data_IF_837463457994
#
_entry.id   IF_837463457994
#
_cell.length_a   1.000
_cell.length_b   1.000
_cell.length_c   1.000
_cell.angle_alpha   90.00
_cell.angle_beta   90.00
_cell.angle_gamma   90.00
#
_symmetry.space_group_name_H-M   'P 1'
#
loop_
_entity.id
_entity.type
_entity.pdbx_description
1 polymer ?
#
# COMPACT_ATOMS: atom_id res chain seq x y z
N UNK A 1 14.74 12.54 6.62
CA UNK A 1 13.84 12.25 5.81
C UNK A 1 12.28 12.68 5.83
N UNK A 2 11.83 13.44 5.98
CA UNK A 2 10.08 13.46 6.53
C UNK A 2 8.99 13.05 5.25
N UNK A 3 8.62 11.98 5.86
CA UNK A 3 7.36 11.03 5.27
C UNK A 3 6.17 11.45 5.59
N UNK A 4 5.35 11.36 4.99
CA UNK A 4 3.73 11.22 4.98
C UNK A 4 2.88 10.10 4.32
N UNK A 5 2.05 9.44 5.48
CA UNK A 5 1.27 8.93 4.97
C UNK A 5 0.05 9.07 4.76
N UNK A 6 -0.98 9.04 3.80
CA UNK A 6 -2.39 9.27 3.89
C UNK A 6 -3.03 8.31 4.13
N UNK A 7 -3.89 8.30 5.37
CA UNK A 7 -4.41 6.95 5.54
C UNK A 7 -6.14 7.20 5.21
N UNK A 8 -7.38 6.83 4.75
CA UNK A 8 -8.49 7.04 4.58
C UNK A 8 -9.40 6.27 4.04
N UNK A 9 -10.76 6.22 4.19
CA UNK A 9 -11.69 4.98 3.51
C UNK A 9 -11.88 5.54 2.25
N UNK A 10 -10.93 5.36 1.07
CA UNK A 10 -12.29 5.95 -0.16
C UNK A 10 -13.46 4.88 -0.13
N UNK A 11 -13.94 4.88 -1.14
CA UNK A 11 -15.31 4.44 -1.53
C UNK A 11 -15.23 3.61 -3.01
N UNK A 12 -15.63 2.34 -3.28
CA UNK A 12 -15.11 1.98 -5.21
C UNK A 12 -16.46 2.89 -5.74
N UNK A 13 -15.49 3.51 -7.01
CA UNK A 13 -16.26 4.20 -7.93
C UNK A 13 -16.50 5.61 -7.70
N UNK A 14 -16.55 6.15 -6.11
CA UNK A 14 -16.55 7.50 -5.64
C UNK A 14 -15.83 8.63 -6.03
N UNK A 15 -15.02 8.24 -6.83
CA UNK A 15 -13.33 9.11 -7.17
C UNK A 15 -13.82 10.76 -6.95
N UNK A 16 -14.65 11.21 -7.22
CA UNK A 16 -14.85 12.90 -7.00
C UNK A 16 -14.60 12.89 -5.28
N UNK A 17 -15.87 12.15 -4.62
CA UNK A 17 -15.29 12.33 -3.26
C UNK A 17 -14.58 11.60 -2.81
N UNK A 18 -13.65 10.95 -3.32
CA UNK A 18 -12.43 10.25 -2.31
C UNK A 18 -11.31 11.54 -2.80
N UNK A 19 -11.41 12.07 -3.93
CA UNK A 19 -10.40 12.66 -4.01
C UNK A 19 -10.44 14.22 -3.03
N UNK A 20 -11.89 14.28 -3.00
CA UNK A 20 -12.44 15.55 -1.97
C UNK A 20 -11.86 15.31 -0.31
N UNK A 21 -12.71 13.96 0.03
CA UNK A 21 -11.30 13.51 1.53
C UNK A 21 -10.31 13.60 1.46
N UNK A 22 -9.27 12.85 1.07
CA UNK A 22 -8.10 13.21 0.82
C UNK A 22 -7.37 14.41 0.49
N UNK A 23 -7.80 15.70 0.07
CA UNK A 23 -8.03 17.00 -0.04
C UNK A 23 -8.10 17.68 1.32
N UNK A 24 -9.39 17.33 1.74
CA UNK A 24 -9.70 18.16 2.78
C UNK A 24 -8.70 17.68 4.36
N UNK A 25 -8.40 16.45 4.08
CA UNK A 25 -7.53 15.54 5.21
C UNK A 25 -5.68 16.22 5.03
N UNK A 26 -5.49 16.56 3.78
CA UNK A 26 -4.07 16.92 3.67
C UNK A 26 -4.50 18.74 3.98
N UNK A 27 -5.45 19.69 3.43
CA UNK A 27 -5.93 21.01 4.22
C UNK A 27 -5.46 20.89 5.44
N UNK A 28 -6.66 20.11 6.34
CA UNK A 28 -6.45 19.91 7.64
C UNK A 28 -5.07 20.32 8.45
N UNK A 29 -4.21 18.95 7.44
CA UNK A 29 -3.15 18.75 8.36
C UNK A 29 -1.99 20.16 7.80
N UNK A 30 -2.23 20.60 6.73
CA UNK A 30 -1.46 21.56 6.35
C UNK A 30 0.23 20.96 6.25
N UNK A 31 0.54 20.41 5.97
CA UNK A 31 1.89 19.45 5.85
C UNK A 31 2.82 20.82 5.45
N UNK A 32 4.02 20.86 5.92
CA UNK A 32 5.09 21.44 5.59
C UNK A 32 6.65 20.73 5.50
N UNK A 33 7.68 21.00 4.57
CA UNK A 33 8.46 20.10 4.42
C UNK A 33 8.40 19.12 4.03
N UNK A 34 7.51 18.03 3.77
CA UNK A 34 7.59 16.96 3.33
C UNK A 34 8.53 16.84 1.72
N UNK A 35 8.84 15.67 2.45
CA UNK A 35 9.70 14.91 0.88
C UNK A 35 8.88 13.76 0.20
N UNK A 36 7.95 13.29 0.81
CA UNK A 36 7.91 12.16 0.68
C UNK A 36 6.33 12.00 0.88
N UNK A 37 5.23 11.97 -0.11
CA UNK A 37 3.96 11.70 0.55
C UNK A 37 3.54 10.55 0.07
N UNK A 38 3.12 9.12 0.89
CA UNK A 38 2.69 7.93 0.05
C UNK A 38 0.91 7.60 0.35
N UNK A 39 0.24 7.33 -0.42
CA UNK A 39 -1.36 6.83 -0.78
C UNK A 39 -1.14 5.65 -0.86
N UNK A 40 -2.59 5.03 -0.08
CA UNK A 40 -2.98 3.62 -0.25
C UNK A 40 -3.02 2.96 -1.68
N UNK A 41 -2.98 1.61 -1.62
CA UNK A 41 -3.75 1.07 -2.87
C UNK A 41 -5.08 1.33 -3.36
N UNK A 42 -4.85 1.66 -4.52
CA UNK A 42 -5.85 2.19 -5.46
C UNK A 42 -7.06 3.47 -5.15
N UNK A 43 -6.57 4.44 -4.27
CA UNK A 43 -6.95 5.74 -3.64
C UNK A 43 -7.52 6.17 -3.84
N UNK A 44 -8.45 6.42 -5.20
CA UNK A 44 -9.31 7.01 -5.53
C UNK A 44 -10.79 6.58 -5.89
N UNK A 45 -10.15 5.28 -7.13
CA UNK A 45 -10.96 4.27 -7.59
C UNK A 45 -11.64 3.49 -6.57
N UNK A 46 -11.19 3.07 -5.14
CA UNK A 46 -11.05 2.33 -3.79
C UNK A 46 -10.93 0.74 -4.56
N UNK A 47 -11.15 0.27 -3.73
CA UNK A 47 -11.11 -1.77 -3.72
C UNK A 47 -11.76 -2.19 -2.91
N UNK A 48 -12.61 -3.08 -2.91
CA UNK A 48 -13.25 -4.34 -2.34
C UNK A 48 -13.23 -5.34 -2.39
N UNK A 49 -12.88 -6.19 -0.79
CA UNK A 49 -12.41 -7.29 -0.96
C UNK A 49 -13.53 -8.16 -0.36
N UNK A 50 -13.62 -9.70 -0.30
CA UNK A 50 -14.15 -10.42 0.74
C UNK A 50 -13.06 -10.85 1.37
N UNK A 51 -13.00 -11.42 2.61
CA UNK A 51 -12.44 -12.11 3.35
C UNK A 51 -12.59 -13.66 2.61
N UNK A 52 -11.04 -13.92 2.87
CA UNK A 52 -10.87 -15.48 2.43
C UNK A 52 -11.69 -16.10 3.13
N UNK A 53 -12.74 -17.03 2.90
CA UNK A 53 -13.38 -18.25 3.55
C UNK A 53 -12.79 -19.79 2.84
N UNK A 54 -11.66 -20.37 3.47
CA UNK A 54 -11.40 -21.49 3.23
C UNK A 54 -12.85 -22.44 3.31
N UNK A 55 -13.44 -23.53 2.35
CA UNK A 55 -14.47 -24.06 2.60
C UNK A 55 -15.92 -23.87 2.19
N UNK A 56 -16.27 -22.75 2.19
CA UNK A 56 -17.84 -22.77 1.25
C UNK A 56 -17.77 -22.50 0.24
N UNK A 57 -18.11 -23.63 -0.73
CA UNK A 57 -18.75 -23.20 -2.41
C UNK A 57 -19.55 -21.84 -2.74
N UNK A 58 -18.97 -21.36 -3.56
CA UNK A 58 -19.55 -20.03 -3.21
C UNK A 58 -20.86 -20.15 -4.52
N UNK A 59 -21.83 -20.50 -3.35
CA UNK A 59 -23.16 -20.70 -4.35
C UNK A 59 -23.55 -19.18 -5.00
N UNK A 60 -23.91 -19.58 -6.41
CA UNK A 60 -23.85 -18.50 -7.37
C UNK A 60 -24.74 -16.95 -6.37
N UNK A 61 -25.22 -17.29 -5.35
CA UNK A 61 -26.14 -16.18 -4.34
C UNK A 61 -25.44 -15.00 -3.59
N UNK A 62 -23.35 -15.04 -4.10
CA UNK A 62 -22.76 -14.04 -3.75
C UNK A 62 -22.36 -13.32 -5.07
N UNK A 63 -23.06 -13.68 -5.96
CA UNK A 63 -22.33 -12.73 -7.49
C UNK A 63 -23.79 -11.42 -7.20
N UNK A 64 -24.68 -10.90 -6.88
CA UNK A 64 -25.33 -10.05 -6.81
C UNK A 64 -25.33 -9.03 -6.27
N UNK A 65 -24.31 -8.69 -4.99
CA UNK A 65 -23.73 -7.84 -4.35
C UNK A 65 -22.66 -6.90 -4.88
N UNK A 66 -22.68 -5.86 -5.31
CA UNK A 66 -22.14 -4.63 -5.99
C UNK A 66 -20.41 -4.35 -5.50
N UNK A 67 -20.15 -5.38 -4.78
CA UNK A 67 -18.66 -5.15 -3.88
C UNK A 67 -17.87 -5.33 -4.27
N UNK A 68 -17.28 -5.34 -5.47
CA UNK A 68 -16.06 -5.59 -6.12
C UNK A 68 -15.91 -5.26 -7.66
N UNK A 69 -14.65 -4.71 -8.26
CA UNK A 69 -14.39 -4.77 -9.39
C UNK A 69 -14.29 -6.46 -9.41
N UNK A 70 -15.73 -6.78 -9.88
CA UNK A 70 -15.91 -8.36 -10.28
C UNK A 70 -15.48 -8.79 -11.42
N UNK A 71 -15.63 -8.01 -12.35
CA UNK A 71 -14.65 -8.30 -13.72
C UNK A 71 -14.21 -7.40 -14.36
N UNK A 72 -13.44 -7.33 -15.17
CA UNK A 72 -13.10 -6.02 -16.18
C UNK A 72 -13.72 -5.09 -16.56
N UNK A 73 -15.27 -5.32 -16.65
CA UNK A 73 -16.41 -4.58 -17.06
C UNK A 73 -16.64 -3.36 -15.59
N UNK A 74 -16.85 -4.04 -14.52
CA UNK A 74 -16.95 -2.84 -13.65
C UNK A 74 -15.95 -1.91 -13.07
N UNK A 75 -14.58 -2.07 -13.38
CA UNK A 75 -13.26 -1.57 -13.48
C UNK A 75 -13.61 -0.50 -14.30
N UNK A 76 -13.49 -0.89 -15.81
CA UNK A 76 -13.43 -0.03 -16.97
C UNK A 76 -14.04 1.45 -16.51
N UNK A 77 -14.87 1.86 -16.55
CA UNK A 77 -14.98 3.31 -15.74
C UNK A 77 -13.36 3.98 -15.07
N UNK A 78 -13.21 3.26 -14.55
CA UNK A 78 -11.98 3.61 -13.43
C UNK A 78 -10.80 3.63 -13.93
N UNK A 79 -10.89 2.63 -15.12
CA UNK A 79 -8.74 2.27 -15.55
C UNK A 79 -8.57 3.64 -15.78
N UNK A 80 -7.37 4.20 -15.88
CA UNK A 80 -6.58 5.34 -16.19
C UNK A 80 -5.35 5.31 -17.34
N UNK A 81 -5.13 5.65 -18.46
CA UNK A 81 -3.70 5.19 -18.71
C UNK A 81 -2.31 5.42 -17.96
N UNK A 82 -1.71 5.12 -18.29
CA UNK A 82 0.06 4.25 -17.89
C UNK A 82 0.43 6.22 -17.69
N UNK A 83 0.39 6.53 -16.81
CA UNK A 83 1.30 7.38 -15.92
C UNK A 83 0.34 8.79 -16.34
N UNK A 84 -0.78 9.06 -16.69
CA UNK A 84 -1.94 9.93 -17.32
C UNK A 84 -3.82 9.47 -15.86
N UNK A 85 -4.44 10.54 -16.55
CA UNK A 85 -5.72 10.15 -15.74
C UNK A 85 -5.69 11.12 -14.50
N UNK A 86 -7.39 10.73 -13.65
CA UNK A 86 -7.68 11.18 -12.41
C UNK A 86 -6.31 11.59 -11.38
N UNK A 87 -5.74 10.53 -10.44
CA UNK A 87 -4.76 10.12 -10.06
C UNK A 87 -3.43 10.75 -10.31
N UNK A 88 -3.26 10.16 -11.49
CA UNK A 88 -2.12 10.99 -11.79
C UNK A 88 -1.99 12.70 -11.87
N UNK A 89 -3.26 13.08 -12.30
CA UNK A 89 -2.61 14.84 -11.75
C UNK A 89 -2.95 15.20 -10.84
N UNK A 90 -3.94 14.49 -9.96
CA UNK A 90 -3.83 14.83 -8.21
C UNK A 90 -2.82 14.92 -7.68
N UNK A 91 -2.06 13.23 -7.88
CA UNK A 91 -0.50 13.04 -7.49
C UNK A 91 0.29 14.42 -7.79
N UNK A 92 0.25 14.62 -9.07
CA UNK A 92 1.31 15.96 -9.87
C UNK A 92 0.71 17.89 -9.29
N UNK A 93 -0.48 17.38 -8.76
CA UNK A 93 -0.89 18.84 -8.47
C UNK A 93 -0.82 18.86 -6.84
N UNK A 94 -0.51 17.82 -6.19
CA UNK A 94 -0.18 17.59 -4.81
C UNK A 94 1.55 17.50 -4.55
N UNK A 95 2.08 16.97 -5.41
CA UNK A 95 3.65 17.15 -5.83
C UNK A 95 4.22 18.85 -5.54
N UNK A 96 3.07 19.46 -6.89
CA UNK A 96 3.48 20.21 -6.97
C UNK A 96 3.40 21.77 -5.78
N UNK A 97 2.35 21.81 -5.39
CA UNK A 97 1.92 22.66 -4.32
C UNK A 97 2.42 22.38 -3.01
N UNK A 98 2.95 21.12 -2.92
CA UNK A 98 3.69 21.07 -1.57
C UNK A 98 5.09 20.67 -1.83
N UNK A 99 5.95 20.76 -3.09
CA UNK A 99 7.21 20.64 -3.21
C UNK A 99 7.74 19.25 -3.00
N UNK A 100 6.92 18.12 -2.89
CA UNK A 100 7.12 17.18 -2.70
C UNK A 100 7.14 15.73 -3.31
N UNK A 101 7.76 14.56 -3.37
CA UNK A 101 7.40 13.69 -4.07
C UNK A 101 6.22 12.72 -3.60
N UNK A 102 5.20 12.57 -4.56
CA UNK A 102 4.12 11.34 -4.38
C UNK A 102 3.78 10.48 -5.28
N UNK A 103 3.62 9.23 -4.12
CA UNK A 103 3.12 8.03 -4.76
C UNK A 103 1.63 7.56 -4.65
N UNK A 104 1.25 6.82 -5.55
CA UNK A 104 -0.59 6.70 -5.86
C UNK A 104 -0.35 5.71 -6.11
N UNK A 105 -1.43 5.16 -5.67
CA UNK A 105 -1.97 3.46 -6.18
C UNK A 105 -3.40 3.69 -7.14
N UNK A 106 -3.31 3.32 -8.39
CA UNK A 106 -4.21 3.60 -8.91
C UNK A 106 -4.38 2.06 -10.20
N UNK A 107 -5.60 2.31 -10.64
CA UNK A 107 -6.25 0.74 -11.60
C UNK A 107 -5.26 1.46 -13.06
N UNK A 108 -4.09 0.92 -13.37
CA UNK A 108 -3.91 1.51 -14.27
C UNK A 108 -4.32 0.63 -15.84
N UNK A 109 -4.47 1.15 -16.98
CA UNK A 109 -4.35 0.60 -18.35
C UNK A 109 -3.74 1.14 -19.35
N UNK A 110 -3.30 0.20 -20.27
CA UNK A 110 -2.20 0.77 -21.19
C UNK A 110 -2.44 0.66 -22.46
N UNK A 111 -2.22 1.78 -22.86
CA UNK A 111 -3.02 2.32 -24.53
C UNK A 111 -2.04 1.18 -25.69
N UNK A 112 -2.94 0.50 -25.95
CA UNK A 112 -1.63 0.21 -27.56
C UNK A 112 -2.30 0.78 -28.24
N UNK A 113 -1.90 1.28 -29.36
CA UNK A 113 -2.06 1.73 -30.56
C UNK A 113 -2.09 1.16 -31.76
N UNK A 114 -1.84 -0.22 -31.40
CA UNK A 114 -2.25 -1.31 -32.50
C UNK A 114 -2.87 -2.63 -31.72
N UNK A 115 -4.53 -2.29 -32.59
CA UNK A 115 -5.19 -3.22 -32.10
C UNK A 115 -5.23 -5.33 -32.66
N UNK A 116 -4.00 -5.61 -31.70
CA UNK A 116 -3.58 -7.16 -31.43
C UNK A 116 -3.98 -7.80 -30.27
N UNK A 117 -4.52 -7.06 -29.48
CA UNK A 117 -4.85 -7.85 -28.29
C UNK A 117 -6.58 -7.80 -28.36
N UNK A 118 -7.30 -8.67 -28.25
CA UNK A 118 -8.48 -8.53 -27.98
C UNK A 118 -9.50 -8.08 -26.52
N UNK A 119 -8.31 -8.21 -25.40
CA UNK A 119 -8.41 -7.35 -23.89
C UNK A 119 -7.51 -6.93 -23.65
N UNK A 120 -8.03 -5.16 -23.10
CA UNK A 120 -7.29 -4.28 -22.60
C UNK A 120 -5.89 -4.99 -21.50
N UNK A 121 -4.91 -4.68 -21.51
CA UNK A 121 -4.09 -5.02 -20.65
C UNK A 121 -4.05 -3.72 -19.25
N UNK A 122 -4.54 -4.17 -18.29
CA UNK A 122 -4.77 -3.22 -16.99
C UNK A 122 -4.12 -4.24 -15.71
N UNK A 123 -3.57 -3.30 -14.95
CA UNK A 123 -2.78 -3.29 -13.97
C UNK A 123 -2.99 -2.68 -12.40
N UNK A 124 -3.12 -3.42 -11.37
CA UNK A 124 -3.05 -2.83 -10.13
C UNK A 124 -1.77 -1.78 -9.85
N UNK A 125 -1.67 -0.87 -9.77
CA UNK A 125 -0.04 0.20 -10.30
C UNK A 125 -0.24 1.12 -9.39
N UNK A 126 0.96 1.67 -8.54
CA UNK A 126 1.23 3.02 -8.33
C UNK A 126 1.85 3.59 -9.46
N UNK A 127 1.59 4.93 -9.51
CA UNK A 127 2.65 5.95 -10.25
C UNK A 127 3.54 6.91 -8.53
N UNK A 128 4.85 7.22 -9.14
CA UNK A 128 5.81 8.11 -8.41
C UNK A 128 6.06 9.42 -9.41
N UNK A 129 5.28 10.90 -8.59
CA UNK A 129 5.62 11.63 -8.98
C UNK A 129 6.53 13.18 -8.42
N UNK A 130 7.49 13.56 -9.17
CA UNK A 130 8.52 14.55 -8.39
C UNK A 130 7.71 15.39 -8.34
N UNK A 131 8.91 16.54 -7.92
CA UNK A 131 8.56 17.88 -7.11
C UNK A 131 8.30 18.66 -8.77
N UNK A 132 8.62 18.49 -9.47
CA UNK A 132 8.56 19.32 -10.84
C UNK A 132 7.07 18.38 -11.13
N UNK A 133 6.35 17.79 -10.94
CA UNK A 133 5.12 16.97 -11.57
C UNK A 133 5.54 16.31 -12.78
N UNK A 134 6.59 15.39 -12.77
CA UNK A 134 6.93 14.30 -13.63
C UNK A 134 6.65 12.79 -12.90
N UNK A 135 5.98 12.07 -14.24
CA UNK A 135 6.37 10.35 -13.68
C UNK A 135 7.56 10.16 -13.32
N UNK A 136 8.15 9.50 -12.26
CA UNK A 136 9.39 9.41 -12.01
C UNK A 136 9.45 7.69 -11.72
N UNK A 137 8.25 7.21 -11.58
CA UNK A 137 8.09 5.03 -11.89
C UNK A 137 7.19 5.05 -11.79
N UNK A 138 6.62 4.16 -12.43
CA UNK A 138 5.37 3.34 -12.29
C UNK A 138 5.50 1.62 -11.74
N UNK A 139 4.63 1.44 -10.92
CA UNK A 139 5.09 -0.16 -10.15
C UNK A 139 3.61 -0.95 -10.38
N UNK A 140 4.03 -1.80 -11.08
CA UNK A 140 2.56 -2.65 -11.01
C UNK A 140 2.76 -4.05 -10.36
N UNK A 141 1.92 -3.77 -9.80
CA UNK A 141 1.83 -5.12 -8.79
C UNK A 141 2.07 -6.27 -9.21
N UNK A 142 3.03 -7.40 -8.57
CA UNK A 142 3.87 -8.57 -9.24
C UNK A 142 2.77 -9.79 -8.54
N UNK A 143 2.49 -9.59 -7.47
CA UNK A 143 1.72 -10.52 -6.67
C UNK A 143 -0.06 -10.01 -6.40
N UNK A 144 -0.74 -10.75 -7.66
CA UNK A 144 -2.39 -10.32 -7.20
C UNK A 144 -2.70 -10.65 -6.00
N UNK A 145 -3.89 -10.13 -5.42
CA UNK A 145 -4.72 -10.90 -4.54
C UNK A 145 -6.24 -11.43 -5.51
N UNK A 146 -6.82 -12.09 -5.50
CA UNK A 146 -7.77 -12.88 -6.45
C UNK A 146 -8.52 -11.57 -6.87
N UNK A 147 -8.94 -10.42 -6.24
CA UNK A 147 -9.91 -9.40 -6.59
C UNK A 147 -8.88 -8.70 -7.95
N UNK A 148 -7.77 -8.39 -7.54
CA UNK A 148 -6.89 -7.83 -8.68
C UNK A 148 -6.99 -9.15 -9.90
N UNK A 149 -7.27 -10.57 -9.71
CA UNK A 149 -6.95 -11.53 -10.95
C UNK A 149 -8.38 -11.34 -11.77
N UNK A 150 -9.29 -11.10 -11.55
CA UNK A 150 -10.69 -10.61 -12.07
C UNK A 150 -10.70 -9.36 -13.30
N UNK A 151 -9.30 -8.73 -13.40
CA UNK A 151 -9.12 -7.58 -13.95
C UNK A 151 -8.08 -6.79 -14.57
N UNK A 152 -6.49 -7.66 -13.79
CA UNK A 152 -5.39 -6.84 -13.81
C UNK A 152 -4.96 -8.31 -14.16
N UNK A 153 -3.36 -7.47 -14.88
CA UNK A 153 -2.71 -8.78 -15.22
C UNK A 153 -1.20 -8.27 -13.86
N UNK A 154 -0.16 -9.56 -13.44
CA UNK A 154 1.08 -9.10 -13.04
C UNK A 154 1.64 -8.37 -13.55
N UNK A 155 2.27 -7.46 -12.52
CA UNK A 155 3.58 -6.54 -12.98
C UNK A 155 5.16 -7.29 -13.48
N UNK A 156 5.78 -7.41 -14.03
CA UNK A 156 6.99 -7.64 -14.59
C UNK A 156 7.56 -7.89 -13.07
N UNK A 157 7.32 -7.99 -12.09
CA UNK A 157 8.58 -8.53 -11.11
C UNK A 157 8.30 -6.94 -9.96
N UNK A 158 9.00 -7.17 -8.96
CA UNK A 158 9.27 -5.70 -7.88
C UNK A 158 9.64 -5.01 -8.25
N UNK A 159 8.96 -4.03 -7.98
CA UNK A 159 10.16 -2.48 -8.46
C UNK A 159 11.51 -2.20 -7.80
N UNK A 160 12.57 -2.11 -8.48
CA UNK A 160 13.87 -1.82 -7.77
C UNK A 160 14.17 -0.46 -8.67
N UNK A 161 14.86 0.57 -8.26
CA UNK A 161 15.24 1.42 -8.73
C UNK A 161 15.41 2.51 -7.71
N UNK A 162 16.51 3.43 -8.11
CA UNK A 162 17.29 4.55 -7.66
C UNK A 162 16.81 6.07 -7.90
N UNK A 163 15.65 6.32 -7.45
CA UNK A 163 14.94 7.42 -7.14
C UNK A 163 16.07 9.23 -6.60
N UNK A 164 16.26 9.62 -7.22
CA UNK A 164 16.77 11.38 -7.30
C UNK A 164 16.48 11.77 -5.47
N UNK A 165 17.16 12.02 -4.32
CA UNK A 165 16.76 12.33 -2.85
C UNK A 165 16.14 11.63 -2.42
N UNK A 166 15.65 10.47 -2.46
CA UNK A 166 15.23 8.71 -1.76
C UNK A 166 16.08 7.90 -1.68
N UNK A 167 17.03 7.72 -2.79
CA UNK A 167 18.07 6.58 -2.83
C UNK A 167 17.72 5.39 -3.38
N UNK A 168 17.59 4.17 -2.96
CA UNK A 168 17.70 2.80 -3.32
C UNK A 168 15.63 2.29 -3.09
N UNK A 169 15.21 2.19 -3.57
CA UNK A 169 13.69 2.19 -3.45
C UNK A 169 13.16 1.14 -3.97
N UNK A 170 12.88 -0.08 -3.02
CA UNK A 170 11.56 -0.99 -3.24
C UNK A 170 10.05 -0.61 -3.39
N UNK A 171 9.74 -0.82 -4.37
CA UNK A 171 7.89 -0.56 -4.24
C UNK A 171 7.25 -2.07 -4.01
N UNK A 172 5.76 -2.23 -2.95
CA UNK A 172 5.32 -3.44 -3.08
C UNK A 172 3.85 -2.28 -2.77
N UNK A 173 3.03 -3.85 -3.16
CA UNK A 173 1.49 -3.28 -3.45
C UNK A 173 0.48 -4.28 -2.28
N UNK A 174 0.20 -4.88 -1.50
CA UNK A 174 -0.37 -5.35 -0.34
C UNK A 174 -0.11 -6.56 -0.71
N UNK A 175 -0.40 -7.80 -1.43
CA UNK A 175 -0.53 -8.56 -1.64
C UNK A 175 0.89 -9.22 -1.84
N UNK A 176 1.70 -8.41 -2.55
CA UNK A 176 3.49 -8.24 -2.85
C UNK A 176 4.10 -8.37 -1.45
N UNK A 177 3.76 -8.60 -0.51
CA UNK A 177 4.44 -9.30 0.94
C UNK A 177 4.08 -10.41 1.41
N UNK A 178 3.36 -11.08 0.80
CA UNK A 178 2.74 -12.32 1.19
C UNK A 178 3.24 -13.36 0.04
N UNK A 179 3.27 -14.58 0.76
CA UNK A 179 3.82 -15.61 0.12
C UNK A 179 3.02 -15.67 -1.48
N UNK A 180 3.83 -15.75 -2.93
CA UNK A 180 2.92 -16.48 -4.29
C UNK A 180 1.95 -17.17 -4.16
N UNK A 181 0.50 -16.26 -4.35
CA UNK A 181 -0.58 -16.71 -4.68
C UNK A 181 -0.67 -17.45 -3.63
N UNK A 182 -0.47 -17.42 -2.28
CA UNK A 182 -0.70 -17.82 -0.40
C UNK A 182 -0.35 -19.62 -0.75
N UNK A 183 0.78 -19.96 -1.76
CA UNK A 183 1.06 -21.48 -1.99
C UNK A 183 2.53 -21.70 -1.60
N UNK A 184 3.42 -20.41 -2.49
CA UNK A 184 4.41 -20.13 -1.66
C UNK A 184 4.86 -20.50 -0.57
N UNK A 185 5.96 -21.25 0.31
CA UNK A 185 6.47 -21.42 1.27
C UNK A 185 6.54 -20.49 2.07
N UNK A 186 5.71 -19.96 3.72
CA UNK A 186 5.93 -18.75 4.60
C UNK A 186 7.08 -17.99 4.38
N UNK A 187 8.00 -19.07 4.39
CA UNK A 187 9.98 -18.76 4.81
C UNK A 187 10.36 -18.12 3.21
N UNK A 188 9.57 -18.07 2.27
CA UNK A 188 9.98 -17.89 0.69
C UNK A 188 10.46 -16.03 0.55
N UNK A 189 9.89 -15.20 1.48
CA UNK A 189 9.95 -13.97 2.39
C UNK A 189 10.34 -13.30 0.91
N UNK A 190 9.18 -13.33 -0.56
CA UNK A 190 10.16 -12.32 -1.59
C UNK A 190 10.62 -11.26 -1.76
N UNK A 191 9.57 -10.80 -1.21
CA UNK A 191 9.61 -8.89 -1.51
C UNK A 191 10.47 -8.49 -0.39
N UNK A 192 10.85 -9.29 0.59
CA UNK A 192 12.14 -9.35 1.64
C UNK A 192 13.13 -9.56 1.57
N UNK A 193 13.42 -10.63 0.24
CA UNK A 193 14.81 -10.66 -0.52
C UNK A 193 15.12 -10.15 -1.41
N UNK A 194 13.79 -9.35 -2.29
CA UNK A 194 14.32 -8.10 -2.99
C UNK A 194 14.52 -6.97 -2.69
N UNK A 195 14.37 -6.63 -1.28
CA UNK A 195 14.52 -5.26 -0.43
C UNK A 195 16.29 -5.55 -0.41
N UNK A 196 16.40 -6.92 -0.41
CA UNK A 196 18.09 -7.03 0.09
C UNK A 196 18.92 -6.93 -1.46
N UNK A 197 18.40 -7.25 -2.06
CA UNK A 197 19.11 -7.69 -3.57
C UNK A 197 19.37 -6.22 -3.87
N UNK A 198 17.76 -5.31 -3.89
CA UNK A 198 18.44 -4.14 -4.32
C UNK A 198 19.48 -3.31 -3.68
N UNK A 199 18.81 -3.70 -2.59
CA UNK A 199 20.00 -2.66 -1.05
C UNK A 199 19.67 -1.83 -1.24
N UNK A 200 17.86 -1.34 -0.96
CA UNK A 200 16.92 -0.57 -0.72
C UNK A 200 17.62 -0.04 0.64
N UNK A 201 17.32 1.04 0.62
CA UNK A 201 17.54 1.99 1.78
C UNK A 201 16.05 2.49 2.10
N UNK A 202 14.92 2.69 1.21
CA UNK A 202 13.28 3.09 1.80
C UNK A 202 12.78 2.33 0.87
N UNK A 203 11.11 1.52 1.42
CA UNK A 203 10.46 0.42 0.83
C UNK A 203 9.74 1.11 1.21
N UNK A 204 8.38 1.36 -0.08
CA UNK A 204 7.42 1.61 -0.12
C UNK A 204 6.29 1.29 -0.66
N UNK A 205 5.15 0.69 0.32
CA UNK A 205 3.86 -0.20 0.33
C UNK A 205 2.77 0.55 0.40
N UNK A 206 2.23 0.44 -0.52
CA UNK A 206 0.55 0.86 -0.82
C UNK A 206 -0.08 0.00 -1.10
N UNK A 207 -1.01 0.44 -0.01
CA UNK A 207 -1.91 -0.91 0.36
C UNK A 207 -3.45 -0.89 0.94
N UNK A 208 -3.80 -2.06 0.37
CA UNK A 208 -5.62 -2.35 0.75
C UNK A 208 -5.52 -3.67 1.59
N UNK A 209 -4.76 -3.48 2.57
CA UNK A 209 -5.00 -4.65 3.72
C UNK A 209 -6.26 -4.90 4.50
N UNK A 210 -6.58 -6.47 4.62
CA UNK A 210 -8.14 -6.34 5.27
C UNK A 210 -7.37 -7.07 6.79
N UNK A 211 -8.38 -7.00 7.63
CA UNK A 211 -8.59 -7.47 9.10
C UNK A 211 -9.74 -9.06 8.79
N UNK A 212 -9.51 -9.67 9.76
CA UNK A 212 -10.35 -10.87 9.61
C UNK A 212 -11.15 -10.78 11.09
N UNK A 213 -11.50 -9.18 11.36
CA UNK A 213 -11.72 -8.83 12.26
C UNK A 213 -13.32 -8.81 12.11
N UNK A 214 -14.31 -8.94 12.79
CA UNK A 214 -15.64 -7.94 12.77
C UNK A 214 -15.70 -6.30 12.45
N UNK A 215 -16.46 -5.74 11.49
CA UNK A 215 -16.14 -4.50 11.46
C UNK A 215 -17.01 -3.88 12.49
N UNK A 216 -17.89 -4.13 13.12
CA UNK A 216 -18.86 -3.25 13.94
C UNK A 216 -17.39 -3.39 15.61
N UNK A 217 -16.96 -4.38 15.81
CA UNK A 217 -16.27 -4.49 16.47
C UNK A 217 -15.07 -3.46 16.84
N UNK A 218 -14.12 -4.00 15.54
CA UNK A 218 -13.09 -3.48 14.80
C UNK A 218 -12.94 -2.03 14.89
N UNK A 219 -14.22 -1.22 14.20
CA UNK A 219 -14.39 0.07 14.38
C UNK A 219 -14.41 0.55 15.43
N UNK A 220 -15.01 0.59 16.61
CA UNK A 220 -14.94 0.86 17.91
C UNK A 220 -13.71 1.14 18.43
N UNK A 221 -12.72 0.86 17.96
CA UNK A 221 -11.42 0.82 18.21
C UNK A 221 -10.02 1.37 17.42
N UNK A 222 -11.07 2.58 16.56
CA UNK A 222 -10.95 3.21 15.74
C UNK A 222 -9.52 4.05 15.65
N UNK A 223 -9.05 4.53 16.83
CA UNK A 223 -7.97 5.64 17.45
C UNK A 223 -6.83 4.46 17.70
N UNK A 224 -7.11 2.96 17.97
CA UNK A 224 -5.74 1.72 18.14
C UNK A 224 -5.28 1.79 17.04
N UNK A 225 -3.82 1.44 17.06
CA UNK A 225 -3.67 0.35 15.46
C UNK A 225 -3.86 -0.69 15.78
N UNK A 226 -4.12 -1.65 14.98
CA UNK A 226 -3.58 -2.84 14.93
C UNK A 226 -2.91 -3.99 14.87
N UNK A 227 -2.30 -3.70 15.80
CA UNK A 227 -0.61 -4.48 16.02
C UNK A 227 -0.39 -5.78 15.79
N UNK A 228 -1.88 -6.95 15.67
CA UNK A 228 -1.50 -8.13 15.06
C UNK A 228 -1.10 -7.91 13.49
N UNK A 229 -1.99 -7.31 12.83
CA UNK A 229 -1.92 -6.82 11.24
C UNK A 229 -0.19 -6.08 10.78
N UNK A 230 0.05 -5.19 12.25
CA UNK A 230 1.66 -4.76 11.80
C UNK A 230 2.53 -5.99 12.03
N UNK A 231 2.71 -6.49 13.15
CA UNK A 231 3.62 -7.68 13.50
C UNK A 231 3.26 -8.89 12.09
N UNK A 232 2.37 -9.12 12.13
CA UNK A 232 2.41 -9.73 10.32
C UNK A 232 3.42 -9.21 9.41
N UNK A 233 2.81 -7.74 9.04
CA UNK A 233 3.64 -7.44 8.09
C UNK A 233 5.35 -7.46 8.65
N UNK A 234 6.07 -7.23 9.54
CA UNK A 234 7.10 -7.02 9.94
C UNK A 234 7.54 -8.43 9.67
N UNK A 235 6.90 -9.36 9.96
CA UNK A 235 7.17 -10.85 10.23
C UNK A 235 7.35 -11.33 8.38
N UNK A 236 6.70 -11.19 7.23
CA UNK A 236 6.69 -10.81 6.35
C UNK A 236 8.42 -10.36 5.90
N UNK A 237 8.82 -9.51 6.37
CA UNK A 237 10.55 -8.90 6.11
C UNK A 237 11.77 -9.50 7.16
N UNK A 238 11.07 -10.72 7.61
CA UNK A 238 11.95 -11.36 8.39
C UNK A 238 13.30 -11.33 7.91
N UNK A 239 13.93 -11.75 6.60
CA UNK A 239 15.32 -11.64 6.07
C UNK A 239 15.88 -10.18 6.40
N UNK A 240 15.26 -8.99 6.07
CA UNK A 240 15.75 -7.47 6.40
C UNK A 240 15.80 -7.86 7.82
N UNK A 241 15.18 -8.16 8.67
CA UNK A 241 15.76 -8.22 10.06
C UNK A 241 16.48 -9.03 10.72
N UNK A 242 17.44 -10.21 9.36
CA UNK A 242 18.21 -10.59 10.35
C UNK A 242 19.40 -9.97 9.37
N UNK A 243 19.29 -9.61 8.48
CA UNK A 243 20.65 -9.35 7.36
C UNK A 243 21.25 -7.91 8.04
N UNK A 244 22.49 -7.82 8.19
CA UNK A 244 23.58 -6.90 8.47
C UNK A 244 23.16 -6.21 7.54
N UNK A 245 22.74 -4.46 7.54
CA UNK A 245 22.51 -3.55 6.69
C UNK A 245 23.29 -2.65 6.63
N UNK A 246 24.12 -1.77 6.12
CA UNK A 246 24.81 -0.67 6.64
C UNK A 246 24.40 0.83 6.87
N UNK A 247 23.01 0.57 7.59
CA UNK A 247 22.18 1.62 7.89
C UNK A 247 20.48 1.14 7.98
N UNK A 248 19.85 2.19 8.49
CA UNK A 248 18.66 1.88 8.56
C UNK A 248 17.63 1.85 7.24
N UNK A 249 17.00 0.31 7.21
CA UNK A 249 16.29 0.48 6.08
C UNK A 249 14.80 1.17 6.40
N UNK A 250 14.22 2.02 5.94
CA UNK A 250 12.84 2.81 6.14
C UNK A 250 11.89 1.81 5.38
N UNK A 251 10.52 1.49 6.25
CA UNK A 251 9.73 1.07 5.50
C UNK A 251 8.52 2.17 5.58
N UNK A 252 8.06 2.40 4.43
CA UNK A 252 6.29 3.20 4.87
C UNK A 252 5.47 2.16 4.21
N UNK A 253 4.27 2.03 5.41
CA UNK A 253 3.27 1.46 5.06
C UNK A 253 1.69 2.21 5.05
N UNK A 254 1.36 2.46 3.79
CA UNK A 254 0.31 3.06 3.52
C UNK A 254 -0.64 2.52 3.23
N UNK A 255 -1.68 2.14 4.63
CA UNK A 255 -2.61 0.96 4.13
C UNK A 255 -3.91 2.06 4.41
N UNK A 256 -5.28 1.53 3.58
CA UNK A 256 -6.51 2.11 3.85
C UNK A 256 -6.94 2.02 4.55
N UNK A 257 -8.13 2.87 5.55
CA UNK A 257 -9.16 2.06 6.23
C UNK A 257 -10.40 1.97 5.95
N UNK A 258 -11.50 1.94 7.17
CA UNK A 258 -12.86 1.80 6.53
C UNK A 258 -13.11 0.06 6.58
N UNK A 259 -14.71 0.44 6.20
CA UNK A 259 -15.22 -0.87 5.40
C UNK A 259 -16.14 -0.40 4.10
N UNK A 260 -16.39 -1.67 3.16
CA UNK A 260 -16.62 -1.85 1.90
C UNK A 260 -17.52 -3.06 1.90
N UNK A 261 -18.74 -2.84 2.46
CA UNK A 261 -19.48 -3.92 2.06
C UNK A 261 -19.32 -4.93 3.36
N UNK A 262 -18.60 -6.30 3.08
CA UNK A 262 -18.23 -7.39 4.27
C UNK A 262 -16.43 -7.34 4.35
N UNK A 263 -15.70 -6.18 3.66
CA UNK A 263 -14.94 -5.86 3.81
C UNK A 263 -14.47 -5.23 5.04
N UNK A 264 -13.29 -5.38 6.11
CA UNK A 264 -12.80 -4.10 6.69
C UNK A 264 -11.25 -4.42 6.87
N UNK A 265 -10.87 -2.94 6.33
CA UNK A 265 -9.92 -2.54 6.01
C UNK A 265 -8.84 -2.40 7.75
N UNK A 266 -7.72 -2.57 7.50
CA UNK A 266 -6.83 -2.78 8.71
C UNK A 266 -6.59 -0.96 9.22
N UNK A 267 -6.21 -0.39 8.04
CA UNK A 267 -5.43 0.65 8.72
C UNK A 267 -4.66 0.61 8.96
N UNK A 268 -3.71 1.19 10.10
CA UNK A 268 -2.27 1.14 11.27
C UNK A 268 -1.36 1.55 10.10
N UNK A 269 -1.74 2.67 9.06
CA UNK A 269 -0.36 3.29 7.97
C UNK A 269 0.77 3.45 9.89
N UNK A 270 1.90 3.39 9.02
CA UNK A 270 3.06 3.38 10.00
C UNK A 270 4.42 3.40 8.84
N UNK A 271 5.27 4.49 9.84
CA UNK A 271 6.19 4.34 9.03
C UNK A 271 7.61 3.61 10.59
N UNK A 272 8.42 2.70 9.85
CA UNK A 272 8.91 2.09 10.38
C UNK A 272 10.28 1.99 10.09
N UNK A 273 11.54 1.75 10.66
CA UNK A 273 12.80 1.69 10.58
C UNK A 273 13.24 0.22 11.04
N UNK A 274 14.21 -0.24 10.16
CA UNK A 274 14.69 -1.75 10.78
C UNK A 274 16.35 -1.54 10.30
N UNK A 275 16.98 -1.87 11.72
CA UNK A 275 18.95 -1.76 11.78
C UNK A 275 18.80 -2.68 12.46
N UNK A 276 20.26 -3.38 12.15
CA UNK A 276 20.49 -4.39 13.20
C UNK A 276 19.51 -5.76 13.86
N UNK A 277 19.13 -5.97 13.35
CA UNK A 277 17.58 -6.74 13.58
C UNK A 277 17.00 -5.84 14.85
N UNK A 278 16.86 -4.97 14.97
CA UNK A 278 15.93 -4.12 15.09
C UNK A 278 14.83 -2.93 15.22
N UNK A 279 13.42 -2.91 15.29
CA UNK A 279 12.39 -2.39 14.59
C UNK A 279 12.18 -1.05 15.50
N UNK A 280 11.86 -0.24 14.63
CA UNK A 280 12.29 1.07 15.14
C UNK A 280 10.36 1.63 14.70
N UNK A 281 9.55 2.32 15.28
CA UNK A 281 8.33 2.23 15.18
C UNK A 281 8.24 4.08 14.97
N UNK A 282 8.53 4.98 13.72
CA UNK A 282 8.93 6.10 13.70
C UNK A 282 7.57 6.75 13.96
N UNK A 283 5.94 6.57 13.18
CA UNK A 283 5.10 6.81 13.57
C UNK A 283 3.74 5.71 13.63
N UNK A 284 2.58 5.86 13.25
CA UNK A 284 1.54 4.93 13.49
C UNK A 284 0.30 5.47 13.84
N UNK A 285 -0.86 5.14 12.74
CA UNK A 285 -1.87 6.00 13.09
C UNK A 285 -2.60 5.01 13.67
N UNK A 286 -4.12 4.63 14.23
CA UNK A 286 -5.19 4.52 14.55
C UNK A 286 -5.91 3.29 12.93
N UNK A 287 -6.37 2.14 13.68
CA UNK A 287 -6.86 1.19 12.43
C UNK A 287 -8.15 2.04 11.79
N UNK A 288 -8.75 3.12 12.28
CA UNK A 288 -10.07 3.52 11.31
C UNK A 288 -9.62 4.84 11.24
N UNK A 289 -8.34 5.43 11.76
CA UNK A 289 -8.28 6.98 11.58
C UNK A 289 -8.22 7.69 10.28
N UNK A 290 -9.08 8.86 9.67
CA UNK A 290 -8.91 9.25 7.96
C UNK A 290 -8.00 10.11 8.59
N UNK A 291 -6.20 10.47 8.90
CA UNK A 291 -5.28 11.13 8.84
C UNK A 291 -4.34 10.91 8.16
N UNK A 292 -3.35 12.14 8.17
CA UNK A 292 -2.13 12.31 7.42
C UNK A 292 -1.20 12.16 8.75
N UNK A 293 -0.14 10.93 8.63
CA UNK A 293 0.90 10.56 9.36
C UNK A 293 2.05 11.53 8.44
N UNK A 294 2.58 12.27 9.32
CA UNK A 294 3.99 13.02 9.18
C UNK A 294 4.99 12.28 10.21
N UNK A 295 6.10 11.96 9.94
CA UNK A 295 7.20 11.23 10.54
C UNK A 295 8.25 12.44 9.89
N UNK A 296 9.39 12.77 10.74
CA UNK A 296 10.52 12.16 10.47
C UNK A 296 11.70 11.72 11.08
N UNK A 297 12.48 11.15 10.06
CA UNK A 297 13.30 9.82 10.26
C UNK A 297 14.56 10.46 10.44
N UNK A 298 15.04 11.57 10.62
CA UNK A 298 15.91 11.62 10.95
C UNK A 298 15.87 12.21 12.78
N UNK A 299 15.31 12.20 12.90
CA UNK A 299 14.81 12.73 14.68
C UNK A 299 14.46 10.82 15.55
N UNK A 300 15.05 11.05 16.70
CA UNK A 300 14.71 10.59 17.98
C UNK A 300 13.38 9.89 17.73
N UNK A 301 13.46 8.36 17.33
CA UNK A 301 11.84 7.84 17.35
C UNK A 301 11.09 7.96 18.67
N UNK A 302 9.67 8.21 18.66
CA UNK A 302 9.02 8.55 19.94
C UNK A 302 7.97 7.52 20.41
N UNK A 303 8.41 6.32 19.99
CA UNK A 303 7.90 5.19 20.45
C UNK A 303 9.05 3.96 20.42
N UNK A 304 9.02 3.27 21.92
CA UNK A 304 9.71 2.18 22.04
C UNK A 304 9.71 0.94 21.37
N UNK A 305 10.78 -0.14 21.42
CA UNK A 305 11.01 -1.06 20.70
C UNK A 305 9.89 -2.10 20.76
N UNK A 306 9.18 -2.79 19.74
CA UNK A 306 8.69 -3.71 19.46
C UNK A 306 9.52 -5.17 19.88
N UNK A 307 9.92 -5.82 21.32
CA UNK A 307 10.92 -7.02 21.70
C UNK A 307 10.27 -8.04 20.80
N UNK A 308 11.69 -8.92 20.44
CA UNK A 308 10.99 -10.04 19.96
C UNK A 308 10.12 -11.08 20.42
N UNK A 309 9.66 -12.18 19.66
CA UNK A 309 8.93 -12.91 20.24
C UNK A 309 9.86 -14.15 21.04
N UNK A 310 9.96 -14.41 22.15
CA UNK A 310 10.81 -15.31 23.10
C UNK A 310 11.28 -16.59 21.88
N UNK A 311 12.52 -16.78 21.88
CA UNK A 311 12.90 -17.99 21.51
C UNK A 311 12.85 -18.97 22.87
N UNK A 312 11.72 -19.72 23.53
CA UNK A 312 11.86 -20.82 24.26
C UNK A 312 12.66 -21.85 24.02
N UNK A 313 13.71 -21.37 25.09
CA UNK A 313 15.05 -22.05 25.07
C UNK A 313 14.66 -23.76 25.95
N UNK A 314 15.09 -24.39 25.46
CA UNK A 314 14.88 -26.08 25.39
C UNK A 314 14.99 -26.35 27.59
N UNK A 315 13.94 -27.28 27.49
CA UNK A 315 14.05 -28.62 28.02
C UNK A 315 13.84 -30.01 27.82
#
# INVERSE_FOLDING_TARGET
MRIACLQFAPRVGDVENNLSRANAILSKANPKDIDLLVLPEMAFSGESGLPYFWGLFISELTLYSGYNFSSLDHITPYLEPTTSGTTFLWARTTALKHNCKVTAGYPEKVDHSSGESAKPECYNSTVTVNREGKAIANYRKSFLYYTDETWAREGPGFFSGKIDGLGNVAMGICMDLNPYKFEAPWTACEFAHHILDNKANLVILSMAWLTREDAEYFNRLAKKPDMDTLSYWISRLQPVLRAESTGEIIVVLANRCGTEGEATYAGTSAVIGIKDGEVVVHGILGRGEEELLVVDTDKTPRATNVSRPNSTESN
#
